data_IF_857691255401
#
_entry.id   IF_857691255401
#
_cell.length_a   1.000
_cell.length_b   1.000
_cell.length_c   1.000
_cell.angle_alpha   90.00
_cell.angle_beta   90.00
_cell.angle_gamma   90.00
#
_symmetry.space_group_name_H-M   'P 1'
#
loop_
_entity.id
_entity.type
_entity.pdbx_description
1 polymer ?
#
# COMPACT_ATOMS: atom_id res chain seq x y z
N UNK A 1 -23.47 -16.52 -11.19
CA UNK A 1 -22.55 -14.88 -10.64
C UNK A 1 -23.06 -14.40 -11.72
N UNK A 2 -24.01 -14.31 -12.30
CA UNK A 2 -24.09 -13.03 -13.70
C UNK A 2 -23.54 -11.92 -13.27
N UNK A 3 -23.01 -11.03 -14.22
CA UNK A 3 -23.22 -9.46 -14.29
C UNK A 3 -22.94 -8.54 -12.97
N UNK A 4 -21.58 -8.84 -11.92
CA UNK A 4 -21.24 -7.44 -11.86
C UNK A 4 -20.29 -7.10 -12.75
N UNK A 5 -20.46 -5.76 -13.17
CA UNK A 5 -19.84 -4.72 -13.74
C UNK A 5 -18.67 -4.70 -13.36
N UNK A 6 -17.34 -4.71 -13.62
CA UNK A 6 -16.39 -4.44 -12.75
C UNK A 6 -15.75 -3.09 -13.53
N UNK A 7 -16.13 -1.72 -12.55
CA UNK A 7 -15.17 -0.49 -13.05
C UNK A 7 -13.74 -1.03 -12.65
N UNK A 8 -12.99 -0.21 -13.75
CA UNK A 8 -11.50 -0.56 -13.19
C UNK A 8 -11.42 1.53 -13.62
N UNK A 9 -10.80 2.00 -13.14
CA UNK A 9 -10.65 3.30 -12.39
C UNK A 9 -8.81 3.39 -12.60
N UNK A 10 -8.18 3.39 -13.79
CA UNK A 10 -6.69 3.24 -13.95
C UNK A 10 -5.69 4.05 -13.40
N UNK A 11 -4.94 3.87 -12.25
CA UNK A 11 -4.06 5.14 -12.15
C UNK A 11 -3.35 5.87 -13.57
N UNK A 12 -3.25 6.70 -14.11
CA UNK A 12 -2.48 7.34 -15.14
C UNK A 12 -1.21 6.99 -15.23
N UNK A 13 -0.39 6.27 -15.98
CA UNK A 13 0.84 5.87 -15.87
C UNK A 13 1.13 6.95 -17.22
N UNK A 14 1.59 8.26 -16.69
CA UNK A 14 2.57 9.20 -17.50
C UNK A 14 4.25 9.17 -17.08
N UNK A 15 5.33 9.81 -17.37
CA UNK A 15 6.03 10.23 -17.33
C UNK A 15 4.97 11.48 -16.32
N UNK A 16 5.62 11.78 -15.20
CA UNK A 16 5.04 13.06 -14.26
C UNK A 16 6.42 14.08 -14.72
N UNK A 17 7.48 13.99 -14.89
CA UNK A 17 8.82 14.97 -15.27
C UNK A 17 8.56 15.49 -16.89
N UNK A 18 7.75 14.62 -17.37
CA UNK A 18 7.71 15.21 -19.25
C UNK A 18 5.77 15.44 -19.23
N UNK A 19 5.22 15.36 -18.40
CA UNK A 19 3.81 15.76 -18.52
C UNK A 19 4.08 17.03 -18.67
N UNK A 20 3.09 17.88 -19.39
CA UNK A 20 2.61 18.93 -20.07
C UNK A 20 2.00 19.33 -18.84
N UNK A 21 0.97 18.38 -18.70
CA UNK A 21 0.26 18.91 -16.91
C UNK A 21 0.44 18.66 -15.59
N UNK A 22 -0.12 19.50 -15.24
CA UNK A 22 0.59 19.85 -13.55
C UNK A 22 -0.11 18.00 -12.57
N UNK A 23 0.88 17.85 -11.89
CA UNK A 23 1.22 16.65 -11.63
C UNK A 23 0.03 16.65 -10.12
N UNK A 24 -0.14 17.69 -9.22
CA UNK A 24 -0.97 17.70 -8.66
C UNK A 24 -2.67 17.75 -8.94
N UNK A 25 -2.68 18.27 -9.82
CA UNK A 25 -4.19 18.88 -10.72
C UNK A 25 -4.15 17.00 -11.14
N UNK A 26 -3.65 16.40 -11.55
CA UNK A 26 -3.78 14.65 -11.94
C UNK A 26 -3.59 14.02 -11.33
N UNK A 27 -3.77 14.41 -10.34
CA UNK A 27 -3.71 13.78 -8.53
C UNK A 27 -5.11 13.89 -8.23
N UNK A 28 -5.51 15.17 -8.29
CA UNK A 28 -6.82 15.42 -8.20
C UNK A 28 -7.89 15.37 -8.87
N UNK A 29 -7.65 14.95 -10.10
CA UNK A 29 -8.50 14.53 -11.32
C UNK A 29 -8.59 13.03 -10.97
N UNK A 30 -7.63 12.17 -10.76
CA UNK A 30 -7.88 10.81 -10.86
C UNK A 30 -8.22 10.26 -9.15
N UNK A 31 -8.32 11.95 -8.12
CA UNK A 31 -8.96 11.48 -6.66
C UNK A 31 -10.84 11.55 -7.39
N UNK A 32 -11.33 12.41 -7.75
CA UNK A 32 -12.70 12.83 -8.16
C UNK A 32 -13.08 11.11 -8.92
N UNK A 33 -12.37 10.65 -9.28
CA UNK A 33 -12.87 9.32 -10.69
C UNK A 33 -13.00 8.05 -9.24
N UNK A 34 -12.40 7.88 -8.13
CA UNK A 34 -12.36 7.06 -7.27
C UNK A 34 -13.88 7.07 -6.67
N UNK A 35 -13.82 5.52 -6.28
CA UNK A 35 -15.01 5.65 -5.25
C UNK A 35 -14.66 5.90 -3.95
N UNK A 36 -15.71 6.51 -3.10
CA UNK A 36 -15.00 7.21 -1.66
C UNK A 36 -14.64 6.12 -0.66
N UNK A 37 -15.23 5.03 -0.68
CA UNK A 37 -14.56 3.98 -0.11
C UNK A 37 -14.33 2.49 -1.07
N UNK A 38 -13.38 2.10 -0.37
CA UNK A 38 -12.51 0.60 -0.98
C UNK A 38 -13.30 -0.68 0.19
N UNK A 39 -13.69 -1.68 -0.43
CA UNK A 39 -13.96 -2.71 0.40
C UNK A 39 -12.54 -3.68 0.90
N UNK A 40 -12.01 -3.40 -0.53
CA UNK A 40 -10.33 -4.20 -0.53
C UNK A 40 -8.84 -3.18 -0.29
N UNK A 41 -8.47 -2.79 -0.03
CA UNK A 41 -6.96 -2.56 -0.55
C UNK A 41 -5.97 -3.91 -0.96
N UNK A 42 -5.39 -3.91 -1.58
CA UNK A 42 -4.25 -4.88 -1.72
C UNK A 42 -3.03 -4.13 -1.76
N UNK A 43 -2.07 -4.16 -0.82
CA UNK A 43 -0.67 -3.59 -0.89
C UNK A 43 0.21 -4.63 -0.95
N UNK A 44 1.65 -4.16 -1.44
CA UNK A 44 3.05 -4.71 -1.32
C UNK A 44 3.73 -4.23 -0.26
N UNK A 45 4.70 -5.00 -0.12
CA UNK A 45 5.42 -4.18 1.09
C UNK A 45 7.37 -4.38 0.31
N UNK A 46 7.75 -3.27 0.62
CA UNK A 46 9.36 -3.13 -0.07
C UNK A 46 10.13 -3.45 1.18
N UNK A 47 11.50 -4.03 1.03
CA UNK A 47 12.67 -4.31 1.61
C UNK A 47 12.75 -3.16 2.91
N UNK A 48 12.32 -1.84 2.22
CA UNK A 48 13.16 -0.71 3.24
C UNK A 48 11.44 -0.18 4.28
N UNK A 49 10.17 -1.50 3.82
CA UNK A 49 9.52 -0.95 4.94
C UNK A 49 8.06 0.03 3.59
N UNK A 50 8.17 0.32 2.41
CA UNK A 50 7.45 1.08 1.71
C UNK A 50 6.65 0.10 1.83
N UNK A 51 5.69 0.87 1.13
CA UNK A 51 4.05 -0.16 0.65
C UNK A 51 3.20 1.25 -0.55
N UNK A 52 2.64 0.65 -1.28
CA UNK A 52 2.44 1.58 -2.51
C UNK A 52 3.92 2.32 -3.27
N UNK A 53 3.55 3.61 -3.14
CA UNK A 53 4.63 4.78 -3.36
C UNK A 53 5.16 5.50 -2.15
N UNK A 54 4.48 5.20 -0.95
CA UNK A 54 4.85 5.48 0.48
C UNK A 54 6.17 5.42 0.99
N UNK A 55 7.09 6.15 0.27
CA UNK A 55 8.95 5.99 0.50
C UNK A 55 9.04 6.52 1.76
N UNK A 56 10.21 5.93 2.68
CA UNK A 56 11.04 6.46 4.14
C UNK A 56 10.97 7.58 3.69
N UNK A 57 10.57 8.37 4.45
CA UNK A 57 11.40 9.94 4.85
C UNK A 57 10.96 10.92 3.25
N UNK A 58 9.99 10.01 2.64
CA UNK A 58 9.24 11.32 1.48
C UNK A 58 8.24 12.17 2.00
N UNK A 59 8.31 13.12 1.86
CA UNK A 59 6.80 14.73 1.99
C UNK A 59 5.67 13.76 1.70
N UNK A 60 5.29 12.80 1.03
CA UNK A 60 3.88 12.59 1.10
C UNK A 60 3.48 11.84 1.67
N UNK A 61 4.43 11.37 2.97
CA UNK A 61 4.04 10.59 4.39
C UNK A 61 3.23 11.74 5.05
N UNK A 62 3.48 13.30 5.34
CA UNK A 62 3.15 14.46 5.88
C UNK A 62 1.64 15.01 5.06
N UNK A 63 0.59 14.05 4.30
CA UNK A 63 -0.25 14.84 3.38
C UNK A 63 -1.05 13.84 4.16
N UNK A 64 -2.54 14.66 4.59
CA UNK A 64 -3.62 14.33 4.99
C UNK A 64 -4.54 14.77 4.97
N UNK A 65 -4.39 15.91 4.04
CA UNK A 65 -5.94 16.77 3.60
C UNK A 65 -6.02 16.24 1.88
N UNK A 66 -5.93 15.04 1.35
CA UNK A 66 -6.13 14.86 0.49
C UNK A 66 -5.89 13.06 0.29
N UNK A 67 -6.94 12.49 -0.82
CA UNK A 67 -6.83 10.79 -0.83
C UNK A 67 -5.88 10.55 -1.54
N UNK A 68 -5.32 11.09 -2.77
CA UNK A 68 -4.31 11.04 -3.97
C UNK A 68 -3.49 12.32 -3.77
N UNK A 69 -2.03 11.84 -3.90
CA UNK A 69 -0.80 12.74 -4.15
C UNK A 69 0.55 12.06 -5.00
N UNK A 70 1.06 13.15 -5.00
CA UNK A 70 2.45 12.72 -5.94
C UNK A 70 4.11 13.11 -5.00
N UNK A 71 4.58 11.60 -5.09
CA UNK A 71 6.05 11.52 -4.37
C UNK A 71 6.40 12.93 -4.62
N UNK A 72 7.32 13.62 -3.30
CA UNK A 72 7.92 14.62 -3.25
C UNK A 72 9.20 14.28 -3.74
N UNK A 73 10.28 12.99 -3.70
CA UNK A 73 10.95 12.41 -4.35
C UNK A 73 10.78 10.86 -5.49
N UNK A 74 12.07 11.32 -6.08
CA UNK A 74 12.00 10.25 -6.91
C UNK A 74 12.53 8.97 -6.62
N UNK A 75 11.98 7.35 -6.53
CA UNK A 75 12.23 6.38 -5.80
C UNK A 75 12.23 5.47 -6.86
N UNK A 76 13.79 4.94 -7.08
CA UNK A 76 14.04 3.90 -8.36
C UNK A 76 13.80 5.04 -9.62
N UNK A 77 14.08 6.53 -9.43
CA UNK A 77 14.48 6.77 -11.10
C UNK A 77 13.32 7.59 -11.11
N UNK A 78 11.74 7.62 -10.97
CA UNK A 78 10.42 7.84 -10.93
C UNK A 78 9.62 8.69 -9.47
N UNK A 79 9.29 9.81 -10.08
CA UNK A 79 8.29 10.62 -9.13
C UNK A 79 7.03 9.73 -9.07
N UNK A 80 6.03 9.21 -8.25
CA UNK A 80 4.89 8.14 -8.27
C UNK A 80 3.67 9.15 -7.72
N UNK A 81 2.52 8.85 -8.41
CA UNK A 81 1.18 9.52 -8.28
C UNK A 81 0.88 7.96 -6.73
N UNK A 82 0.24 8.22 -5.61
CA UNK A 82 0.00 7.33 -4.56
C UNK A 82 -1.28 7.33 -4.14
N UNK A 83 -1.76 6.53 -3.33
CA UNK A 83 -2.87 6.69 -2.30
C UNK A 83 -1.63 7.44 -1.03
N UNK A 84 -2.69 8.28 -0.53
CA UNK A 84 -2.18 8.66 0.83
C UNK A 84 -3.06 7.82 1.67
N UNK A 85 -2.01 8.60 3.28
CA UNK A 85 -2.52 7.38 4.16
C UNK A 85 -4.40 7.81 4.68
N UNK A 86 -4.62 8.99 3.90
CA UNK A 86 -5.91 9.32 4.40
C UNK A 86 -6.80 8.83 3.17
N UNK A 87 -6.10 8.60 1.98
CA UNK A 87 -6.63 7.40 0.92
C UNK A 87 -6.92 6.57 1.07
N UNK A 88 -5.87 5.75 1.55
CA UNK A 88 -5.91 4.55 2.41
C UNK A 88 -7.07 3.96 3.21
N UNK A 89 -6.68 5.00 4.12
CA UNK A 89 -8.12 4.79 5.15
C UNK A 89 -9.26 4.76 4.97
N UNK A 90 -10.22 5.00 3.81
CA UNK A 90 -10.75 4.74 3.20
C UNK A 90 -11.76 3.18 2.73
N UNK A 91 -10.44 2.53 3.04
CA UNK A 91 -10.19 0.93 2.91
C UNK A 91 -11.25 0.48 4.26
N UNK A 92 -11.90 -0.52 4.23
CA UNK A 92 -12.74 -1.46 4.84
C UNK A 92 -11.89 -2.74 5.16
N UNK A 93 -10.91 -2.85 4.44
CA UNK A 93 -10.01 -3.41 4.83
C UNK A 93 -8.73 -3.79 3.91
N UNK A 94 -7.37 -4.52 4.58
CA UNK A 94 -6.43 -4.60 4.00
C UNK A 94 -5.69 -5.68 3.67
N UNK A 95 -5.32 -6.41 2.34
CA UNK A 95 -4.75 -7.46 1.94
C UNK A 95 -2.95 -7.46 1.54
N UNK A 96 -1.71 -7.45 2.52
CA UNK A 96 -0.73 -7.86 2.07
C UNK A 96 -0.32 -9.07 1.85
N UNK A 97 0.30 -8.57 0.30
CA UNK A 97 1.11 -10.23 -0.69
C UNK A 97 2.15 -9.58 -0.77
N UNK A 98 3.30 -10.53 0.27
CA UNK A 98 4.32 -10.48 0.72
C UNK A 98 5.25 -11.92 0.11
N UNK A 99 6.51 -11.49 -0.87
CA UNK A 99 7.16 -12.57 -1.31
C UNK A 99 8.24 -12.96 -0.90
N UNK A 100 9.66 -13.21 -1.14
CA UNK A 100 10.70 -13.51 -1.18
C UNK A 100 11.04 -13.05 0.10
N UNK A 101 12.53 -13.74 0.56
CA UNK A 101 13.33 -13.52 1.82
C UNK A 101 13.95 -11.83 2.22
N UNK A 102 14.19 -11.27 0.73
CA UNK A 102 14.61 -9.31 0.92
C UNK A 102 13.02 -8.87 1.69
N UNK A 103 12.46 -9.47 2.13
CA UNK A 103 10.96 -8.80 2.76
C UNK A 103 11.04 -8.93 4.22
N UNK A 104 11.65 -10.32 4.74
CA UNK A 104 11.40 -11.08 5.89
C UNK A 104 11.84 -9.74 7.22
N UNK A 105 12.56 -8.77 7.11
CA UNK A 105 12.54 -7.85 8.12
C UNK A 105 11.77 -6.81 8.11
N UNK A 106 11.01 -6.05 7.11
CA UNK A 106 10.49 -5.36 7.10
C UNK A 106 8.76 -5.73 7.19
N UNK A 107 8.55 -6.94 7.19
CA UNK A 107 7.44 -8.31 7.41
C UNK A 107 7.51 -8.09 9.19
N UNK A 108 8.64 -8.76 9.43
CA UNK A 108 8.38 -8.59 10.98
C UNK A 108 7.75 -7.33 11.45
N UNK A 109 8.55 -6.01 11.34
CA UNK A 109 8.33 -4.23 11.69
C UNK A 109 7.02 -4.26 11.44
N UNK A 110 6.48 -4.88 9.87
CA UNK A 110 5.09 -4.28 9.76
C UNK A 110 4.26 -5.34 10.79
N UNK A 111 4.13 -5.99 11.34
CA UNK A 111 3.52 -7.35 11.83
C UNK A 111 3.86 -6.42 13.60
N UNK A 112 5.23 -6.05 13.90
CA UNK A 112 4.79 -5.70 14.78
C UNK A 112 4.33 -4.27 15.60
N UNK A 113 4.10 -3.48 14.51
CA UNK A 113 3.62 -2.31 13.98
C UNK A 113 4.21 -0.86 14.45
N UNK A 114 5.86 -1.32 13.74
CA UNK A 114 7.06 -0.57 13.82
C UNK A 114 6.45 1.04 13.35
N UNK A 115 6.41 2.11 14.03
CA UNK A 115 6.14 3.15 13.35
C UNK A 115 7.44 4.21 12.51
N UNK A 116 8.55 3.34 12.48
CA UNK A 116 9.77 3.96 11.51
C UNK A 116 9.50 2.92 9.97
N UNK A 117 8.13 2.80 9.46
CA UNK A 117 8.45 2.08 8.38
C UNK A 117 6.82 2.71 8.17
N UNK A 118 6.84 2.93 7.08
CA UNK A 118 6.07 3.53 5.70
C UNK A 118 4.29 3.02 5.94
N UNK A 119 4.71 1.34 6.21
CA UNK A 119 3.77 0.23 5.91
C UNK A 119 2.84 0.19 7.06
N UNK A 120 3.34 0.54 8.66
CA UNK A 120 2.58 0.67 9.41
C UNK A 120 2.15 1.82 9.76
N UNK A 121 1.99 2.76 9.59
CA UNK A 121 1.33 3.81 9.02
C UNK A 121 -0.12 3.43 8.00
N UNK A 122 -0.24 2.57 7.76
CA UNK A 122 -1.21 1.99 7.09
C UNK A 122 -2.75 1.43 8.36
N UNK A 123 -3.21 2.39 9.16
CA UNK A 123 -3.78 1.78 9.97
C UNK A 123 -5.52 0.92 9.70
N UNK A 124 -5.49 0.71 9.06
CA UNK A 124 -6.88 -0.39 8.45
C UNK A 124 -6.92 -1.55 9.25
N UNK A 125 -7.75 -1.81 9.52
CA UNK A 125 -8.52 -3.30 10.10
C UNK A 125 -9.72 -3.86 9.50
N UNK A 126 -9.90 -4.74 9.21
CA UNK A 126 -8.78 -5.99 9.56
C UNK A 126 -7.95 -6.12 8.19
N UNK A 127 -6.64 -6.01 8.97
CA UNK A 127 -5.15 -6.27 7.58
C UNK A 127 -5.08 -7.71 7.81
N UNK A 128 -4.68 -8.40 6.50
CA UNK A 128 -4.50 -10.00 6.44
C UNK A 128 -2.78 -9.90 5.81
N UNK A 129 -2.04 -10.77 5.90
CA UNK A 129 -1.25 -10.69 5.52
C UNK A 129 -0.67 -12.07 4.59
N UNK A 130 -0.84 -12.28 3.25
CA UNK A 130 -0.19 -13.67 2.56
C UNK A 130 1.21 -13.38 2.66
N UNK A 131 1.71 -14.45 3.13
CA UNK A 131 3.49 -13.95 2.46
C UNK A 131 3.81 -15.70 2.40
N UNK A 132 5.11 -15.87 1.27
CA UNK A 132 5.54 -17.33 1.23
C UNK A 132 6.19 -17.62 2.62
N UNK A 133 6.86 -18.71 2.03
CA UNK A 133 7.66 -19.39 3.36
C UNK A 133 9.34 -18.16 3.69
N UNK A 134 9.87 -17.91 2.64
CA UNK A 134 10.70 -17.12 2.46
C UNK A 134 10.65 -15.73 3.19
N UNK A 135 9.57 -15.03 2.90
CA UNK A 135 9.22 -13.89 3.89
C UNK A 135 8.77 -14.14 5.13
N UNK A 136 8.55 -15.50 5.50
CA UNK A 136 8.29 -15.60 7.35
C UNK A 136 9.30 -15.85 7.74
N UNK A 137 10.30 -16.14 7.08
CA UNK A 137 11.71 -16.81 7.59
C UNK A 137 11.98 -16.17 8.93
N UNK A 138 12.15 -15.34 9.30
CA UNK A 138 12.42 -13.95 10.52
C UNK A 138 11.80 -13.89 11.95
N UNK A 139 10.16 -14.77 10.94
CA UNK A 139 9.10 -14.34 12.40
C UNK A 139 9.25 -15.42 13.25
N UNK A 140 8.30 -14.78 14.62
CA UNK A 140 8.33 -16.15 15.46
C UNK A 140 7.12 -16.88 15.30
N UNK A 141 7.48 -18.45 15.37
CA UNK A 141 6.48 -19.13 15.43
C UNK A 141 5.03 -19.11 15.99
N UNK A 142 4.55 -18.45 17.02
CA UNK A 142 3.66 -17.92 17.32
C UNK A 142 2.32 -17.10 16.16
N UNK A 143 3.40 -16.87 15.34
CA UNK A 143 2.54 -15.70 14.54
C UNK A 143 1.97 -16.65 13.00
N UNK A 144 2.62 -17.90 12.85
CA UNK A 144 2.86 -18.80 11.82
C UNK A 144 1.57 -20.00 12.23
N UNK A 145 1.36 -19.89 13.11
CA UNK A 145 0.22 -21.20 13.57
C UNK A 145 -1.27 -20.47 13.47
N UNK A 146 -0.98 -19.36 13.47
CA UNK A 146 -2.71 -19.13 12.62
C UNK A 146 -3.10 -19.42 11.13
N UNK A 147 -2.43 -20.14 10.85
CA UNK A 147 -2.48 -20.31 9.46
C UNK A 147 -3.32 -22.00 9.31
N UNK A 148 -3.17 -23.06 10.80
CA UNK A 148 -3.32 -24.26 10.12
C UNK A 148 -4.53 -24.49 10.86
N UNK A 149 -5.52 -24.05 12.29
CA UNK A 149 -6.13 -24.64 12.62
C UNK A 149 -7.92 -24.04 12.77
N UNK A 150 -8.17 -23.85 11.25
CA UNK A 150 -9.81 -23.63 11.54
C UNK A 150 -10.24 -24.99 10.76
N UNK A 151 -10.46 -25.89 10.81
CA UNK A 151 -10.71 -26.91 9.88
C UNK A 151 -11.00 -28.40 10.99
N UNK A 152 -11.98 -28.07 12.08
CA UNK A 152 -12.17 -29.26 12.79
C UNK A 152 -13.78 -29.53 13.28
#
# INVERSE_FOLDING_TARGET
LEGVDATVVPMPVGDLESSDLDPDLAAADYASELPEHFDLVHLGLGPDGHTASLVPGDGVLAVTDRPVAVTTSSYQGHRRMTLTYAGLARARSVLWLVSGSSKADSLARLLAGDPSIPASGVGVRPSVVIADRAAVARLPPELLDGAGERGG
#
